data_IF_483671500101
#
_entry.id   IF_483671500101
#
_cell.length_a   1.000
_cell.length_b   1.000
_cell.length_c   1.000
_cell.angle_alpha   90.00
_cell.angle_beta   90.00
_cell.angle_gamma   90.00
#
_symmetry.space_group_name_H-M   'P 1'
#
loop_
_entity.id
_entity.type
_entity.pdbx_description
1 polymer ?
#
# COMPACT_ATOMS: atom_id res chain seq x y z
N UNK A 1 -9.57 -3.45 -5.07
CA UNK A 1 -9.35 -2.49 -6.32
C UNK A 1 -10.13 -1.10 -5.97
N UNK A 2 -9.92 0.08 -5.94
CA UNK A 2 -9.87 1.42 -5.35
C UNK A 2 -10.93 1.56 -6.50
N UNK A 3 -10.01 2.17 -7.87
CA UNK A 3 -10.71 2.64 -8.91
C UNK A 3 -10.17 3.82 -8.91
N UNK A 4 -11.26 5.25 -9.34
CA UNK A 4 -10.78 5.93 -9.43
C UNK A 4 -11.50 7.37 -8.30
N UNK A 5 -10.71 7.85 -7.54
CA UNK A 5 -11.51 8.79 -6.42
C UNK A 5 -10.44 7.97 -5.20
N UNK A 6 -10.81 9.01 -3.80
CA UNK A 6 -9.87 8.39 -2.86
C UNK A 6 -10.24 7.64 -1.88
N UNK A 7 -9.82 6.33 -1.66
CA UNK A 7 -10.45 4.99 -1.25
C UNK A 7 -9.84 4.38 -0.33
N UNK A 8 -10.63 3.66 0.63
CA UNK A 8 -10.11 2.86 2.01
C UNK A 8 -10.74 1.35 1.91
N UNK A 9 -9.14 0.96 1.82
CA UNK A 9 -9.22 -0.70 1.88
C UNK A 9 -8.21 -1.24 2.72
N UNK A 10 -9.29 -2.57 2.93
CA UNK A 10 -8.44 -3.84 4.34
C UNK A 10 -8.89 -5.08 3.47
N UNK A 11 -7.14 -5.85 3.52
CA UNK A 11 -7.10 -6.62 2.76
C UNK A 11 -7.49 -7.67 3.80
N UNK A 12 -7.36 -7.74 5.39
CA UNK A 12 -8.15 -8.64 6.23
C UNK A 12 -6.71 -9.74 6.71
N UNK A 13 -7.42 -10.92 7.29
CA UNK A 13 -6.42 -12.28 7.42
C UNK A 13 -5.89 -12.48 6.27
N UNK A 14 -4.82 -12.99 5.16
CA UNK A 14 -4.99 -13.75 4.21
C UNK A 14 -3.65 -13.12 3.39
N UNK A 15 -3.92 -13.29 2.04
CA UNK A 15 -2.62 -13.35 1.20
C UNK A 15 -3.20 -12.39 0.26
N UNK A 16 -3.77 -11.03 0.22
CA UNK A 16 -4.64 -10.28 0.06
C UNK A 16 -3.75 -9.19 -1.26
N UNK A 17 -4.09 -8.94 -2.29
CA UNK A 17 -3.81 -8.39 -3.48
C UNK A 17 -4.73 -6.85 -3.53
N UNK A 18 -4.07 -5.83 -3.09
CA UNK A 18 -4.91 -4.56 -3.48
C UNK A 18 -4.78 -3.39 -4.10
N UNK A 19 -5.16 -2.76 -4.65
CA UNK A 19 -4.68 -1.51 -5.82
C UNK A 19 -5.74 -0.44 -5.33
N UNK A 20 -4.66 0.72 -5.48
CA UNK A 20 -5.66 2.19 -5.39
C UNK A 20 -6.11 2.44 -6.51
N UNK A 21 -5.45 2.41 -8.03
CA UNK A 21 -5.55 3.42 -8.87
C UNK A 21 -5.24 5.25 -8.83
N UNK A 22 -6.37 5.53 -9.15
CA UNK A 22 -6.69 6.88 -9.33
C UNK A 22 -6.71 7.55 -8.03
N UNK A 23 -6.14 8.30 -7.20
CA UNK A 23 -6.63 8.87 -5.96
C UNK A 23 -5.80 8.43 -4.96
N UNK A 24 -6.00 9.62 -3.71
CA UNK A 24 -5.11 9.20 -2.39
C UNK A 24 -5.71 8.03 -1.73
N UNK A 25 -5.31 6.86 -1.88
CA UNK A 25 -5.67 5.95 -1.26
C UNK A 25 -5.42 5.59 0.25
N UNK A 26 -6.25 5.16 1.19
CA UNK A 26 -5.98 4.21 2.45
C UNK A 26 -5.98 2.53 2.22
N UNK A 27 -4.85 1.96 2.55
CA UNK A 27 -4.79 0.80 2.37
C UNK A 27 -4.16 -0.35 3.06
N UNK A 28 -4.84 -1.32 4.05
CA UNK A 28 -4.82 -1.74 4.95
C UNK A 28 -4.10 -2.91 4.13
N UNK A 29 -3.62 -4.03 4.52
CA UNK A 29 -2.92 -5.27 4.71
C UNK A 29 -3.40 -6.00 5.45
N UNK A 30 -3.18 -5.53 6.99
CA UNK A 30 -3.61 -6.37 8.31
C UNK A 30 -2.63 -7.34 8.17
N UNK A 31 -2.86 -8.66 7.89
CA UNK A 31 -2.39 -9.89 8.40
C UNK A 31 -2.45 -10.97 7.84
N UNK A 32 -0.92 -10.96 7.27
CA UNK A 32 -0.32 -12.14 5.91
C UNK A 32 0.26 -11.30 5.25
N UNK A 33 0.87 -11.95 3.82
CA UNK A 33 2.09 -11.17 3.27
C UNK A 33 1.70 -11.09 1.73
N UNK A 34 1.12 -9.57 2.41
CA UNK A 34 0.13 -8.92 1.30
C UNK A 34 0.98 -8.19 0.20
N UNK A 35 -0.02 -7.63 -1.46
CA UNK A 35 0.54 -6.72 -1.75
C UNK A 35 0.08 -5.42 -2.24
N UNK A 36 0.26 -4.30 -1.85
CA UNK A 36 -0.46 -3.14 -2.00
C UNK A 36 0.39 -2.57 -3.24
N UNK A 37 -0.73 -1.79 -3.61
CA UNK A 37 -0.15 -0.95 -4.94
C UNK A 37 -1.49 0.43 -5.06
N UNK A 38 -0.53 1.09 -4.73
CA UNK A 38 -1.08 2.28 -4.59
C UNK A 38 -1.06 3.14 -5.88
N UNK A 39 -0.44 3.43 -6.78
CA UNK A 39 -0.31 3.56 -7.82
C UNK A 39 -0.56 5.38 -8.39
N UNK A 40 -1.62 5.88 -8.58
CA UNK A 40 -1.39 7.65 -8.96
C UNK A 40 -2.05 8.19 -7.77
N UNK A 41 -1.48 8.89 -7.02
CA UNK A 41 -2.08 9.94 -5.74
C UNK A 41 -0.94 9.93 -4.59
N UNK A 42 -0.99 10.82 -3.75
CA UNK A 42 -0.56 10.71 -2.31
C UNK A 42 -1.23 9.25 -1.64
N UNK A 43 -0.13 8.10 -1.70
CA UNK A 43 -1.14 6.95 -1.43
C UNK A 43 -0.62 6.49 0.77
N UNK A 44 -1.38 6.06 1.29
CA UNK A 44 -0.88 5.98 2.46
C UNK A 44 -1.50 3.84 2.67
N UNK A 45 -0.25 3.39 2.51
CA UNK A 45 -0.06 1.63 2.24
C UNK A 45 0.72 1.46 3.76
N UNK A 46 -0.21 0.25 4.53
CA UNK A 46 -0.14 -0.37 5.51
C UNK A 46 0.00 -1.94 5.70
N UNK A 47 1.30 -1.97 5.44
CA UNK A 47 1.19 -3.80 5.53
C UNK A 47 0.79 -4.60 6.33
N UNK A 48 0.71 -4.21 7.65
CA UNK A 48 0.58 -4.93 8.70
C UNK A 48 1.38 -5.95 9.71
N UNK A 49 0.64 -7.03 9.77
CA UNK A 49 1.72 -7.86 9.86
C UNK A 49 2.16 -8.97 8.90
N UNK A 50 3.53 -9.57 9.28
CA UNK A 50 4.56 -10.89 8.42
C UNK A 50 4.98 -9.98 7.67
N UNK A 51 4.83 -10.40 6.33
CA UNK A 51 6.19 -9.79 5.36
C UNK A 51 5.05 -9.38 4.11
N UNK A 52 5.16 -8.16 3.50
CA UNK A 52 4.27 -7.54 2.58
C UNK A 52 5.53 -6.80 1.20
N UNK A 53 4.72 -6.83 0.88
CA UNK A 53 5.16 -6.22 -0.62
C UNK A 53 4.32 -4.63 -0.61
N UNK A 54 4.98 -3.14 -0.38
CA UNK A 54 4.09 -2.01 -0.74
C UNK A 54 4.73 -0.89 -2.25
N UNK A 55 3.97 -0.98 -3.00
CA UNK A 55 4.20 -0.12 -4.21
C UNK A 55 3.43 1.42 -4.33
N UNK A 56 4.14 2.19 -3.51
CA UNK A 56 3.24 3.66 -3.74
C UNK A 56 3.20 4.00 -4.88
N UNK A 57 3.89 3.85 -5.63
CA UNK A 57 4.07 4.35 -7.39
C UNK A 57 4.50 5.76 -7.28
N UNK A 58 3.49 6.18 -8.08
CA UNK A 58 3.82 8.06 -8.84
C UNK A 58 2.78 9.05 -7.23
N UNK A 59 3.91 9.48 -6.65
CA UNK A 59 3.05 10.45 -5.93
C UNK A 59 4.01 10.58 -4.43
N UNK A 60 3.68 11.51 -3.66
CA UNK A 60 4.18 11.41 -2.26
C UNK A 60 3.54 10.17 -1.32
N UNK A 61 4.29 9.17 -1.20
CA UNK A 61 3.65 7.84 -0.33
C UNK A 61 3.89 7.94 0.86
N UNK A 62 2.96 7.33 1.90
CA UNK A 62 3.51 6.55 3.26
C UNK A 62 3.59 5.33 3.45
N UNK A 63 4.07 4.46 3.22
CA UNK A 63 4.52 3.18 3.37
C UNK A 63 4.86 2.81 4.92
N UNK A 64 3.77 1.92 6.03
CA UNK A 64 4.09 1.28 6.87
C UNK A 64 3.81 -0.35 6.84
N UNK A 65 4.88 -0.88 7.34
CA UNK A 65 5.24 -2.02 7.42
C UNK A 65 5.44 -2.92 8.49
N UNK A 66 5.19 -4.24 8.90
CA UNK A 66 5.58 -5.37 9.81
C UNK A 66 6.70 -5.50 10.22
N UNK A 67 7.21 -6.52 11.19
CA UNK A 67 8.61 -6.45 11.34
C UNK A 67 9.66 -7.14 10.81
N UNK A 68 8.91 -7.84 9.31
CA UNK A 68 9.22 -8.92 8.76
C UNK A 68 9.44 -8.17 7.17
N UNK A 69 9.80 -6.64 6.78
CA UNK A 69 9.85 -5.93 6.06
C UNK A 69 10.47 -7.06 4.50
N UNK A 70 10.31 -6.78 2.94
CA UNK A 70 11.12 -7.40 1.99
C UNK A 70 10.92 -5.56 0.73
N UNK A 71 10.34 -5.03 1.11
CA UNK A 71 10.64 -3.51 0.37
C UNK A 71 9.49 -2.84 0.29
N UNK A 72 9.25 -1.41 1.09
CA UNK A 72 8.32 -0.73 -0.01
C UNK A 72 9.12 0.94 -0.30
N UNK A 73 8.88 0.37 -2.26
CA UNK A 73 9.32 1.21 -3.06
C UNK A 73 8.51 2.53 -3.44
N UNK A 74 9.35 3.83 -2.74
CA UNK A 74 9.06 5.12 -2.65
C UNK A 74 9.47 5.58 -3.91
N UNK A 75 8.59 6.15 -4.66
CA UNK A 75 9.63 7.06 -5.93
C UNK A 75 10.08 8.09 -5.15
N UNK A 76 11.21 8.99 -6.10
CA UNK A 76 12.66 9.74 -5.41
C UNK A 76 12.20 10.71 -5.42
N UNK A 77 10.92 11.86 -4.87
CA UNK A 77 10.21 13.17 -4.60
C UNK A 77 11.35 12.89 -3.41
N UNK A 78 11.72 11.84 -2.14
CA UNK A 78 12.29 12.16 -0.73
C UNK A 78 13.41 12.68 -0.79
N UNK A 79 13.92 13.74 -1.14
CA UNK A 79 15.72 14.52 -0.54
C UNK A 79 15.09 15.02 0.85
#
# INVERSE_FOLDING_TARGET
VGHDGDDTMYGGAGRDNMRGDDGNDMMYGEAGNDRLYGRQGNDTLDGGADTDQLDGSAGMDTCTTGEKLKSCELDGADI
#
